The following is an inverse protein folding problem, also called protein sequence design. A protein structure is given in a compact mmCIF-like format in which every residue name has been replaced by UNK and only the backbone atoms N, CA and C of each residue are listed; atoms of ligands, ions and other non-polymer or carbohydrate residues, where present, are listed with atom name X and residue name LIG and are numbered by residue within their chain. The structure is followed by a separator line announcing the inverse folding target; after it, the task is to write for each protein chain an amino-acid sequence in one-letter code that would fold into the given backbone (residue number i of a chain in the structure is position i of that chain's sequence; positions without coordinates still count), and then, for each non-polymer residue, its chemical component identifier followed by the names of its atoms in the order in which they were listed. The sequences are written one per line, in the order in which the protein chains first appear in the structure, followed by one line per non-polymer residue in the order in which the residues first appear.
data_IF_360649218060
#
_entry.id   IF_360649218060
#
_cell.length_a   1.000
_cell.length_b   1.000
_cell.length_c   1.000
_cell.angle_alpha   90.00
_cell.angle_beta   90.00
_cell.angle_gamma   90.00
#
_symmetry.space_group_name_H-M   'P 1'
#
loop_
_entity.id
_entity.type
_entity.pdbx_description
1 polymer ?
#
# COMPACT_ATOMS: atom_id res chain seq x y z
N UNK A 1 34.96 -4.71 15.79
CA UNK A 1 34.09 -5.82 15.22
C UNK A 1 33.06 -5.06 14.98
N UNK A 2 32.33 -4.43 13.90
CA UNK A 2 30.88 -4.24 13.89
C UNK A 2 29.51 -5.65 13.85
N UNK A 3 29.32 -5.63 14.76
CA UNK A 3 28.03 -6.59 15.01
C UNK A 3 27.12 -6.88 14.17
N UNK A 4 27.11 -7.90 13.42
CA UNK A 4 25.99 -8.14 12.78
C UNK A 4 24.38 -7.43 13.18
N UNK A 5 24.34 -6.23 13.07
CA UNK A 5 22.47 -5.84 13.68
C UNK A 5 21.68 -6.56 12.56
N UNK A 6 21.12 -7.22 13.11
CA UNK A 6 20.25 -7.61 12.06
C UNK A 6 19.03 -6.70 11.99
N UNK A 7 18.72 -6.37 10.87
CA UNK A 7 17.64 -5.71 10.56
C UNK A 7 16.55 -5.94 10.77
N UNK A 8 15.56 -5.50 11.19
CA UNK A 8 14.15 -5.41 11.91
C UNK A 8 13.34 -4.36 11.55
N UNK A 9 12.21 -5.13 10.59
CA UNK A 9 11.37 -3.88 9.80
C UNK A 9 9.95 -4.40 11.00
N UNK A 10 8.83 -3.04 10.86
CA UNK A 10 7.81 -3.70 11.17
C UNK A 10 7.01 -3.66 10.22
N UNK A 11 5.69 -4.11 10.53
CA UNK A 11 4.96 -4.66 9.21
C UNK A 11 3.19 -4.28 9.61
N UNK A 12 2.67 -3.46 9.61
CA UNK A 12 1.73 -2.84 10.13
C UNK A 12 0.39 -3.17 9.26
N UNK A 13 -0.63 -4.18 9.81
CA UNK A 13 -1.71 -4.71 8.96
C UNK A 13 -3.01 -3.97 9.61
N UNK A 14 -4.15 -3.50 8.73
CA UNK A 14 -5.60 -3.46 8.94
C UNK A 14 -6.19 -3.97 8.53
N UNK A 15 -5.74 -5.03 7.56
CA UNK A 15 -6.36 -6.33 7.22
C UNK A 15 -5.13 -7.60 6.99
N UNK A 16 -6.01 -8.75 7.44
CA UNK A 16 -5.50 -10.10 8.07
C UNK A 16 -5.61 -11.14 7.36
N UNK A 17 -5.67 -10.97 5.72
CA UNK A 17 -6.10 -12.29 5.52
C UNK A 17 -4.22 -12.82 4.91
N UNK A 18 -4.29 -14.04 5.20
CA UNK A 18 -3.27 -14.76 5.06
C UNK A 18 -2.54 -14.43 3.82
N UNK A 19 -2.96 -14.75 2.77
CA UNK A 19 -2.53 -14.37 1.14
C UNK A 19 -1.87 -12.92 1.20
N UNK A 20 -2.55 -12.28 1.45
CA UNK A 20 -2.01 -10.43 1.48
C UNK A 20 -0.64 -10.54 2.79
N UNK A 21 -0.61 -11.11 3.72
CA UNK A 21 0.52 -11.28 4.70
C UNK A 21 1.45 -11.66 4.18
N UNK A 22 1.33 -12.97 3.88
CA UNK A 22 2.65 -14.26 2.66
C UNK A 22 2.91 -13.46 1.18
N UNK A 23 2.56 -12.36 0.66
CA UNK A 23 2.36 -11.24 -0.12
C UNK A 23 3.24 -10.40 0.32
N UNK A 24 3.46 -9.51 1.08
CA UNK A 24 4.25 -8.59 1.12
C UNK A 24 5.32 -9.41 2.23
N UNK A 25 5.40 -9.86 3.02
CA UNK A 25 6.72 -10.60 3.16
C UNK A 25 7.52 -11.33 2.28
N UNK A 26 7.01 -12.03 1.22
CA UNK A 26 7.30 -12.53 0.09
C UNK A 26 8.31 -10.95 -0.52
N UNK A 27 7.87 -10.12 -0.77
CA UNK A 27 8.29 -8.82 -1.72
C UNK A 27 9.15 -8.10 -0.21
N UNK A 28 9.14 -8.31 0.69
CA UNK A 28 9.79 -7.24 1.33
C UNK A 28 11.53 -8.20 1.62
N UNK A 29 11.28 -9.75 1.73
CA UNK A 29 12.00 -10.94 1.21
C UNK A 29 13.29 -10.95 0.45
N UNK A 30 12.46 -9.99 -1.02
CA UNK A 30 13.12 -9.99 -1.72
C UNK A 30 13.85 -8.54 -1.74
N UNK A 31 13.47 -7.76 -1.64
CA UNK A 31 14.15 -6.51 -1.48
C UNK A 31 15.20 -6.44 -0.63
N UNK A 32 15.16 -7.23 0.89
CA UNK A 32 15.86 -7.10 1.88
C UNK A 32 16.72 -8.27 2.47
N UNK A 33 16.73 -9.60 1.68
CA UNK A 33 17.31 -10.87 2.27
C UNK A 33 16.50 -11.34 3.36
N UNK A 34 16.80 -12.92 3.31
CA UNK A 34 15.80 -13.64 4.14
C UNK A 34 16.71 -13.01 5.78
N UNK A 35 17.72 -12.62 5.65
CA UNK A 35 17.94 -12.43 7.36
C UNK A 35 17.31 -11.37 8.13
N UNK A 36 16.10 -10.77 7.69
CA UNK A 36 15.64 -9.76 7.58
C UNK A 36 14.67 -9.94 8.69
N UNK A 37 14.19 -9.08 9.76
CA UNK A 37 13.76 -9.62 11.20
C UNK A 37 12.24 -9.14 11.05
N UNK A 38 11.11 -9.79 10.71
CA UNK A 38 9.68 -8.70 10.58
C UNK A 38 9.46 -8.89 11.34
N UNK A 39 8.30 -7.90 12.49
CA UNK A 39 7.67 -7.90 13.30
C UNK A 39 6.58 -7.29 12.51
N UNK A 40 5.34 -8.39 11.84
CA UNK A 40 4.22 -8.21 11.98
C UNK A 40 3.49 -7.91 13.69
N UNK A 41 2.47 -6.44 12.97
CA UNK A 41 1.63 -5.67 13.78
C UNK A 41 -0.22 -5.86 13.15
N UNK A 42 -0.83 -6.19 13.92
CA UNK A 42 -1.65 -6.80 13.40
C UNK A 42 -3.10 -5.82 14.34
N UNK A 43 -4.29 -5.28 13.71
CA UNK A 43 -5.35 -4.58 14.00
C UNK A 43 -6.81 -4.93 12.65
N UNK A 44 -7.63 -5.81 12.86
CA UNK A 44 -8.56 -6.36 11.72
C UNK A 44 -9.71 -4.85 12.07
N UNK A 45 -9.95 -4.39 13.13
CA UNK A 45 -11.19 -4.06 13.80
C UNK A 45 -10.56 -2.23 13.33
N UNK A 46 -9.55 -1.69 13.09
CA UNK A 46 -9.28 -0.30 12.18
C UNK A 46 -9.90 -0.23 10.88
N UNK A 47 -9.99 -1.39 9.93
CA UNK A 47 -10.45 -1.56 8.76
C UNK A 47 -11.67 -1.71 8.89
N UNK A 48 -12.51 -2.46 9.78
CA UNK A 48 -13.81 -2.47 9.65
C UNK A 48 -14.41 -1.45 10.18
N UNK A 49 -13.72 -0.66 11.40
CA UNK A 49 -14.26 0.69 11.91
C UNK A 49 -14.32 1.81 10.33
N UNK A 50 -13.64 1.98 9.64
CA UNK A 50 -13.34 2.83 9.14
C UNK A 50 -14.04 2.69 7.99
N UNK A 51 -14.61 1.06 7.82
CA UNK A 51 -15.40 0.90 6.54
C UNK A 51 -17.12 1.47 7.30
N UNK A 52 -17.46 1.16 8.13
CA UNK A 52 -18.55 1.29 9.28
C UNK A 52 -18.96 2.87 8.92
N UNK A 53 -17.63 3.89 9.49
CA UNK A 53 -17.73 5.11 9.22
C UNK A 53 -17.63 5.94 7.77
N UNK A 54 -17.09 5.00 6.83
CA UNK A 54 -16.63 6.11 5.83
C UNK A 54 -15.54 6.64 5.51
N UNK A 55 -15.00 6.78 6.66
CA UNK A 55 -13.53 7.56 6.78
C UNK A 55 -13.22 7.29 7.97
N UNK A 56 -11.51 7.67 7.92
CA UNK A 56 -10.55 7.42 9.01
C UNK A 56 -10.97 8.72 10.83
N UNK A 57 -11.74 7.93 11.63
CA UNK A 57 -12.42 8.67 13.17
C UNK A 57 -10.87 8.59 13.76
N UNK A 58 -11.21 8.80 14.93
CA UNK A 58 -10.27 9.76 16.13
C UNK A 58 -9.46 7.88 16.34
N UNK A 59 -10.59 7.28 16.98
CA UNK A 59 -10.32 5.56 17.95
C UNK A 59 -9.28 4.92 16.81
N UNK A 60 -9.84 4.46 15.45
CA UNK A 60 -8.79 3.74 14.79
C UNK A 60 -7.40 3.85 14.74
N UNK A 61 -7.44 5.79 14.42
CA UNK A 61 -6.38 6.16 14.17
C UNK A 61 -5.19 6.23 15.32
N UNK A 62 -5.54 6.54 16.30
CA UNK A 62 -4.78 6.36 17.99
C UNK A 62 -4.30 5.30 17.88
N UNK A 63 -5.16 3.90 17.54
CA UNK A 63 -4.73 2.37 17.47
C UNK A 63 -3.71 2.31 16.49
N UNK A 64 -3.77 2.83 15.19
CA UNK A 64 -2.91 2.82 14.35
C UNK A 64 -1.89 3.48 14.57
N UNK A 65 -1.67 5.00 15.27
CA UNK A 65 -0.15 5.71 15.60
C UNK A 65 0.53 4.54 16.44
N UNK A 66 -0.29 3.86 17.23
CA UNK A 66 -0.40 3.38 18.48
C UNK A 66 0.65 2.03 18.62
N UNK A 67 0.20 1.25 17.15
CA UNK A 67 1.38 0.01 16.70
C UNK A 67 2.39 0.82 16.24
N UNK A 68 2.18 1.90 15.39
CA UNK A 68 3.91 2.49 14.95
C UNK A 68 4.85 2.96 15.87
N UNK A 69 4.15 3.11 17.34
CA UNK A 69 4.99 3.62 18.66
C UNK A 69 5.50 2.54 19.15
N UNK A 70 4.67 1.34 19.35
CA UNK A 70 5.18 -0.29 19.20
C UNK A 70 6.66 -0.82 18.26
N UNK A 71 5.99 -0.48 17.30
CA UNK A 71 7.06 -0.89 16.30
C UNK A 71 9.06 -0.35 16.37
N UNK A 72 8.41 1.30 17.14
CA UNK A 72 9.58 1.68 17.36
C UNK A 72 10.30 1.38 18.76
N UNK A 73 9.11 0.78 20.37
CA UNK A 73 9.96 0.44 21.12
C UNK A 73 10.41 -0.88 21.31
N UNK A 74 10.17 -1.93 19.85
CA UNK A 74 10.52 -3.23 19.52
C UNK A 74 11.42 -3.12 18.77
N UNK A 75 12.14 -1.71 18.83
CA UNK A 75 13.37 -1.32 18.20
C UNK A 75 13.65 -1.84 16.24
N UNK A 76 12.38 -1.64 15.65
CA UNK A 76 12.47 -1.57 14.21
C UNK A 76 12.93 -0.13 13.65
N UNK A 77 13.62 -0.40 13.11
CA UNK A 77 14.54 0.22 11.75
C UNK A 77 14.11 1.34 11.10
N UNK A 78 12.47 0.68 10.62
CA UNK A 78 11.50 1.14 9.86
C UNK A 78 10.11 0.48 9.81
N UNK A 79 9.28 1.10 8.99
CA UNK A 79 7.88 0.76 9.03
C UNK A 79 7.43 0.41 8.26
N UNK A 80 6.64 -0.33 7.48
CA UNK A 80 6.10 -0.54 6.40
C UNK A 80 4.17 -0.53 6.76
N UNK A 81 3.54 0.37 6.30
CA UNK A 81 2.68 0.70 6.42
C UNK A 81 1.32 0.25 5.46
N UNK A 82 0.63 -1.31 5.92
CA UNK A 82 0.19 -1.90 4.81
C UNK A 82 -1.40 -2.00 4.80
N UNK A 83 -1.79 -0.32 4.70
CA UNK A 83 -3.16 -0.16 4.42
C UNK A 83 -3.80 1.29 3.87
N UNK A 84 -3.91 0.89 2.34
CA UNK A 84 -4.22 2.75 1.29
C UNK A 84 -5.36 3.36 2.81
N UNK A 85 -6.30 2.58 3.01
CA UNK A 85 -7.40 3.11 3.53
C UNK A 85 -7.24 4.02 4.61
N UNK A 86 -6.13 4.26 5.29
CA UNK A 86 -5.56 4.49 6.24
C UNK A 86 -4.25 5.15 6.12
N UNK A 87 -3.72 5.27 5.14
CA UNK A 87 -2.18 6.15 4.32
C UNK A 87 -1.97 7.58 5.26
N UNK A 88 -3.16 8.15 5.36
CA UNK A 88 -2.86 9.79 5.89
C UNK A 88 -2.38 9.60 7.36
N UNK A 89 -3.05 8.78 7.68
CA UNK A 89 -2.31 8.42 9.30
C UNK A 89 -0.85 8.36 9.48
N UNK A 90 -0.87 7.32 8.43
CA UNK A 90 1.00 7.25 8.26
C UNK A 90 1.26 8.46 7.77
N UNK A 91 1.37 8.69 6.96
CA UNK A 91 1.52 10.42 6.68
C UNK A 91 1.41 11.76 7.96
N UNK A 92 0.60 11.78 8.49
CA UNK A 92 0.22 12.12 9.78
C UNK A 92 1.33 12.34 10.60
N UNK A 93 2.03 11.07 11.18
CA UNK A 93 2.95 10.29 11.91
C UNK A 93 4.37 10.79 11.36
N UNK A 94 4.66 11.23 10.42
CA UNK A 94 5.60 11.36 9.76
C UNK A 94 7.00 11.98 10.78
N UNK A 95 6.15 13.14 11.03
CA UNK A 95 7.06 13.80 11.98
C UNK A 95 7.72 13.26 13.44
N UNK A 96 6.67 12.93 14.18
CA UNK A 96 7.09 11.52 15.48
C UNK A 96 8.26 10.64 14.59
N UNK A 97 7.87 10.19 13.30
CA UNK A 97 8.56 8.95 12.99
C UNK A 97 10.02 9.63 12.47
N UNK A 98 10.69 10.89 11.85
CA UNK A 98 11.61 11.72 12.05
C UNK A 98 12.34 11.68 13.00
N UNK A 99 11.80 12.06 14.21
CA UNK A 99 12.18 12.41 15.60
C UNK A 99 12.74 10.94 16.20
N UNK A 100 12.19 9.88 15.80
CA UNK A 100 12.74 8.64 16.26
C UNK A 100 13.84 7.95 15.40
N UNK A 101 13.70 8.81 14.42
CA UNK A 101 14.56 8.22 13.28
C UNK A 101 14.41 6.55 12.65
N UNK A 102 12.90 6.30 12.96
CA UNK A 102 12.27 4.87 12.26
C UNK A 102 11.11 5.76 11.13
N UNK A 103 11.73 5.78 10.00
CA UNK A 103 10.57 6.13 8.88
C UNK A 103 9.68 4.79 9.05
N UNK A 104 8.43 5.56 8.51
CA UNK A 104 7.36 5.36 8.05
C UNK A 104 6.78 4.76 6.81
N UNK A 105 6.95 4.25 5.98
CA UNK A 105 6.92 4.00 4.72
C UNK A 105 5.34 3.34 4.42
N UNK A 106 4.57 4.42 3.39
CA UNK A 106 3.11 4.05 2.66
C UNK A 106 3.32 2.64 1.67
N UNK A 107 2.46 1.57 1.63
CA UNK A 107 2.89 0.24 0.90
C UNK A 107 2.37 1.37 -0.33
N UNK A 108 1.45 2.12 -0.57
CA UNK A 108 0.86 2.94 -1.91
C UNK A 108 1.35 4.01 -2.65
N UNK A 109 2.36 4.67 -2.01
CA UNK A 109 2.74 6.28 -2.53
C UNK A 109 3.45 5.78 -3.61
N UNK A 110 4.26 5.13 -3.63
CA UNK A 110 5.38 4.53 -4.68
C UNK A 110 4.92 4.19 -6.07
N UNK A 111 4.17 3.54 -5.97
CA UNK A 111 2.85 2.79 -6.67
C UNK A 111 2.36 4.13 -7.29
N UNK A 112 1.76 4.55 -6.97
CA UNK A 112 1.14 5.81 -6.89
C UNK A 112 2.01 6.69 -7.99
N UNK A 113 3.12 7.08 -7.17
CA UNK A 113 4.33 7.51 -8.14
C UNK A 113 4.60 7.25 -9.46
N UNK A 114 4.78 5.45 -9.71
CA UNK A 114 5.27 5.01 -10.71
C UNK A 114 4.20 5.27 -11.79
N UNK A 115 2.37 5.07 -11.37
CA UNK A 115 1.73 5.39 -12.06
C UNK A 115 1.64 6.74 -12.98
N UNK A 116 2.03 7.74 -12.35
CA UNK A 116 1.91 9.18 -12.68
C UNK A 116 3.59 9.11 -13.57
N UNK A 117 4.14 8.57 -13.50
CA UNK A 117 5.25 8.29 -14.66
C UNK A 117 5.03 7.87 -15.93
N UNK A 118 4.49 6.78 -15.95
CA UNK A 118 3.76 6.39 -17.07
C UNK A 118 3.05 6.44 -17.67
N UNK A 119 1.73 7.52 -17.30
CA UNK A 119 0.39 8.27 -17.74
C UNK A 119 0.47 9.89 -16.88
N UNK A 120 -0.19 10.24 -17.88
CA UNK A 120 -1.63 11.16 -17.22
C UNK A 120 -3.01 11.01 -17.46
N UNK A 121 -3.38 9.68 -17.76
CA UNK A 121 -4.68 8.95 -17.48
C UNK A 121 -4.80 7.89 -16.49
N UNK A 122 -5.14 8.03 -15.37
CA UNK A 122 -4.65 7.12 -14.14
C UNK A 122 -5.78 6.32 -14.09
N UNK A 123 -6.00 5.06 -14.64
CA UNK A 123 -7.58 4.32 -13.50
C UNK A 123 -7.18 4.40 -12.46
N UNK A 124 -8.08 4.31 -11.35
CA UNK A 124 -7.34 3.46 -10.07
C UNK A 124 -9.34 2.67 -9.49
N UNK A 125 -8.24 1.45 -10.04
CA UNK A 125 -9.45 0.47 -9.07
C UNK A 125 -9.45 -0.19 -8.03
N UNK A 126 -10.60 0.28 -6.81
CA UNK A 126 -10.72 -0.27 -5.66
C UNK A 126 -12.26 -1.58 -5.56
N UNK A 127 -11.88 -2.13 -4.04
CA UNK A 127 -13.40 -2.88 -4.06
C UNK A 127 -14.26 -2.35 -2.65
N UNK A 128 -13.63 -1.28 -2.16
CA UNK A 128 -13.89 -0.49 -1.00
C UNK A 128 -13.87 1.39 -1.33
N UNK A 129 -15.01 1.79 -0.76
CA UNK A 129 -15.12 3.41 -1.32
C UNK A 129 -14.19 4.01 -0.11
N UNK A 130 -13.86 3.24 1.15
CA UNK A 130 -12.74 3.96 1.87
C UNK A 130 -11.49 3.70 1.50
N UNK A 131 -11.01 2.94 0.25
CA UNK A 131 -9.67 2.44 -0.32
C UNK A 131 -9.50 3.84 -1.44
N UNK A 132 -10.76 3.54 -2.25
CA UNK A 132 -10.58 4.35 -3.44
C UNK A 132 -10.61 5.81 -3.18
N UNK A 133 -10.99 7.02 -2.15
CA UNK A 133 -10.37 8.05 -2.06
C UNK A 133 -9.21 8.20 -1.76
N UNK A 134 -8.77 7.54 -0.88
CA UNK A 134 -7.30 7.84 -0.32
C UNK A 134 -6.38 7.63 -1.31
N UNK A 135 -6.23 6.52 -2.36
CA UNK A 135 -5.47 6.39 -3.04
C UNK A 135 -5.87 7.42 -4.29
N UNK A 136 -7.22 7.72 -4.81
CA UNK A 136 -6.86 8.89 -5.71
C UNK A 136 -6.42 10.41 -5.28
N UNK A 137 -6.39 10.52 -3.81
CA UNK A 137 -5.77 12.03 -3.33
C UNK A 137 -3.98 11.46 -3.74
N UNK A 138 -3.91 10.63 -3.26
CA UNK A 138 -2.04 9.66 -2.92
C UNK A 138 -2.03 10.40 -4.68
N UNK A 139 -2.93 10.05 -5.55
CA UNK A 139 -1.98 9.88 -6.99
C UNK A 139 -2.04 11.32 -7.54
N UNK A 140 -2.77 12.21 -6.63
CA UNK A 140 -2.94 13.32 -7.06
C UNK A 140 -2.54 14.52 -6.63
N UNK A 141 -1.29 14.21 -5.15
CA UNK A 141 -0.95 15.10 -4.29
C UNK A 141 0.86 13.88 -4.98
N UNK A 142 0.77 12.81 -4.82
CA UNK A 142 2.43 12.92 -5.77
C UNK A 142 2.39 13.09 -7.34
N UNK A 143 1.64 13.29 -8.22
CA UNK A 143 1.94 14.17 -9.43
C UNK A 143 2.22 15.65 -9.13
N UNK A 144 1.47 16.44 -8.20
CA UNK A 144 1.41 17.84 -7.64
C UNK A 144 3.34 17.62 -7.46
N UNK A 145 3.78 16.85 -6.78
CA UNK A 145 5.16 16.85 -6.44
C UNK A 145 5.96 16.83 -7.55
N UNK A 146 5.53 16.01 -8.37
CA UNK A 146 6.48 15.73 -9.76
C UNK A 146 6.33 16.09 -10.61
N UNK A 147 5.29 18.04 -10.22
CA UNK A 147 5.24 19.19 -10.75
C UNK A 147 4.60 18.50 -12.28
N UNK A 148 3.05 17.26 -12.21
CA UNK A 148 2.94 17.38 -13.03
C UNK A 148 1.01 17.31 -13.05
N UNK A 149 0.36 17.30 -14.25
CA UNK A 149 -1.70 17.26 -14.32
C UNK A 149 -1.84 15.56 -14.75
N UNK A 150 -2.77 15.26 -13.85
CA UNK A 150 -3.44 13.91 -14.04
C UNK A 150 -4.52 13.93 -13.58
N UNK A 151 -5.54 13.12 -14.99
CA UNK A 151 -6.84 12.93 -14.61
C UNK A 151 -6.78 11.20 -14.14
N UNK A 152 -7.79 11.35 -13.11
CA UNK A 152 -8.04 10.10 -12.76
C UNK A 152 -9.23 9.66 -12.86
N UNK A 153 -9.32 8.63 -13.48
CA UNK A 153 -10.61 7.82 -14.02
C UNK A 153 -11.07 6.82 -12.51
N UNK A 154 -12.19 6.68 -11.72
CA UNK A 154 -12.90 5.56 -10.58
C UNK A 154 -13.34 4.88 -11.67
N UNK A 155 -12.91 3.20 -10.56
CA UNK A 155 -13.16 2.05 -10.85
C UNK A 155 -14.10 1.78 -10.04
N UNK A 156 -14.92 1.35 -9.11
CA UNK A 156 -15.23 0.88 -7.81
C UNK A 156 -16.18 -0.31 -8.26
N UNK A 157 -15.41 -1.48 -7.74
CA UNK A 157 -15.39 -2.86 -8.31
C UNK A 157 -16.69 -3.46 -6.86
N UNK A 158 -17.71 -2.68 -7.13
CA UNK A 158 -19.02 -3.32 -6.04
C UNK A 158 -18.86 -4.99 -5.95
N UNK A 159 -18.86 -5.39 -4.77
CA UNK A 159 -19.54 -6.53 -4.39
C UNK A 159 -18.03 -7.82 -4.78
N UNK A 160 -17.10 -6.91 -4.65
CA UNK A 160 -15.87 -7.86 -5.45
C UNK A 160 -14.98 -8.19 -3.79
N UNK A 161 -15.36 -7.62 -2.74
CA UNK A 161 -14.63 -7.75 -1.45
C UNK A 161 -15.57 -9.01 -0.78
N UNK A 162 -14.38 -9.97 -0.12
CA UNK A 162 -14.37 -11.39 0.01
C UNK A 162 -15.27 -12.53 -0.74
N UNK A 163 -14.90 -12.07 -2.35
CA UNK A 163 -15.06 -13.40 -3.01
C UNK A 163 -13.81 -14.45 -3.21
N UNK A 164 -13.71 -15.77 -3.65
CA UNK A 164 -12.32 -16.01 -4.09
C UNK A 164 -11.94 -15.92 -4.98
N UNK A 165 -10.72 -16.01 -5.36
CA UNK A 165 -9.27 -15.75 -5.93
C UNK A 165 -10.12 -16.12 -7.82
N UNK A 166 -10.66 -16.12 -8.00
CA UNK A 166 -11.52 -16.87 -9.49
C UNK A 166 -12.58 -15.92 -10.14
N UNK A 167 -13.59 -15.81 -8.66
CA UNK A 167 -14.35 -14.77 -9.10
C UNK A 167 -14.64 -13.18 -8.80
N UNK A 168 -13.22 -13.03 -7.77
CA UNK A 168 -12.62 -11.89 -8.00
C UNK A 168 -11.45 -11.10 -9.05
N UNK A 169 -10.84 -12.33 -9.73
CA UNK A 169 -10.13 -11.88 -11.09
C UNK A 169 -11.17 -11.44 -11.90
N UNK A 170 -12.41 -12.53 -12.08
CA UNK A 170 -13.65 -12.35 -13.29
C UNK A 170 -14.40 -10.91 -12.76
N UNK A 171 -14.64 -10.66 -11.55
CA UNK A 171 -14.90 -8.95 -11.37
C UNK A 171 -14.37 -8.16 -11.94
N UNK A 172 -12.94 -7.90 -11.17
CA UNK A 172 -12.12 -7.16 -11.50
C UNK A 172 -11.78 -6.75 -13.30
N UNK A 173 -12.07 -8.15 -14.22
CA UNK A 173 -11.91 -7.96 -15.56
C UNK A 173 -12.81 -7.31 -16.21
N UNK A 174 -14.39 -7.63 -15.87
CA UNK A 174 -15.26 -7.07 -16.07
C UNK A 174 -15.09 -5.22 -15.58
N UNK A 175 -15.38 -4.96 -14.60
CA UNK A 175 -15.30 -3.52 -14.34
C UNK A 175 -13.76 -3.03 -14.73
N UNK A 176 -13.10 -3.19 -15.08
CA UNK A 176 -11.81 -2.83 -15.85
C UNK A 176 -12.27 -2.23 -17.42
N UNK A 177 -12.88 -3.59 -17.92
CA UNK A 177 -13.60 -3.05 -18.86
C UNK A 177 -14.05 -1.51 -19.55
N UNK A 178 -14.82 -0.95 -18.14
CA UNK A 178 -15.45 0.17 -18.22
C UNK A 178 -14.46 1.59 -18.44
N UNK A 179 -13.11 1.19 -18.21
CA UNK A 179 -12.48 2.43 -17.92
C UNK A 179 -11.00 2.22 -18.56
N UNK A 180 -10.87 1.00 -19.36
CA UNK A 180 -9.44 0.65 -19.93
C UNK A 180 -9.14 1.63 -20.98
N UNK A 181 -9.92 1.77 -21.94
CA UNK A 181 -9.65 2.60 -23.35
C UNK A 181 -9.37 4.00 -22.89
N UNK A 182 -9.67 4.53 -21.43
CA UNK A 182 -9.58 5.68 -21.32
C UNK A 182 -8.74 6.41 -20.39
N UNK A 183 -7.69 4.98 -20.25
CA UNK A 183 -6.50 4.99 -19.22
C UNK A 183 -5.14 4.90 -19.87
N UNK A 184 -4.29 5.66 -19.27
CA UNK A 184 -3.19 5.26 -20.02
C UNK A 184 -2.52 3.92 -19.10
N UNK A 185 -2.42 3.85 -17.81
CA UNK A 185 -2.60 2.80 -16.50
C UNK A 185 -3.21 2.48 -15.41
N UNK A 186 -3.53 1.82 -15.14
CA UNK A 186 -4.21 1.14 -13.84
C UNK A 186 -3.46 1.29 -12.59
N UNK A 187 -4.13 1.76 -11.09
CA UNK A 187 -3.72 1.43 -9.83
C UNK A 187 -4.72 0.36 -9.12
N UNK A 188 -3.70 -0.62 -8.71
CA UNK A 188 -5.01 -1.38 -8.08
C UNK A 188 -4.49 -0.94 -6.23
N UNK A 189 -6.03 0.08 -5.85
CA UNK A 189 -5.80 0.39 -4.71
C UNK A 189 -5.46 -0.77 -3.28
N UNK A 190 -5.90 -1.35 -3.70
CA UNK A 190 -5.66 -2.59 -2.04
C UNK A 190 -5.02 -3.76 -2.43
N UNK A 191 -3.85 -3.95 -1.97
CA UNK A 191 -2.65 -4.43 -1.75
C UNK A 191 -3.27 -6.11 -1.94
N UNK A 192 -4.19 -6.70 -1.51
CA UNK A 192 -4.82 -7.87 -1.92
C UNK A 192 -4.88 -8.02 -3.38
N UNK A 193 -5.33 -7.31 -4.15
CA UNK A 193 -5.71 -7.18 -5.72
C UNK A 193 -3.93 -7.47 -6.69
N UNK A 194 -3.01 -6.94 -5.93
CA UNK A 194 -1.82 -7.52 -6.67
C UNK A 194 -1.86 -8.76 -7.68
N UNK A 195 -1.96 -9.59 -6.51
CA UNK A 195 -2.22 -10.77 -7.29
C UNK A 195 -3.10 -11.02 -8.87
N UNK A 196 -3.94 -10.49 -8.70
CA UNK A 196 -4.49 -9.94 -10.27
C UNK A 196 -3.84 -9.55 -10.76
N UNK A 197 -2.77 -8.55 -11.75
CA UNK A 197 -1.90 -7.74 -12.28
C UNK A 197 -1.63 -8.55 -13.35
N UNK A 198 -0.70 -10.36 -13.51
CA UNK A 198 -0.36 -10.67 -14.94
C UNK A 198 -1.95 -10.82 -15.37
N UNK A 199 -2.73 -11.42 -14.55
CA UNK A 199 -4.26 -11.80 -15.50
C UNK A 199 -4.59 -10.41 -16.13
N UNK A 200 -4.78 -8.98 -15.73
CA UNK A 200 -5.15 -8.15 -15.71
C UNK A 200 -4.59 -7.67 -17.40
N UNK A 201 -3.04 -7.85 -17.10
CA UNK A 201 -2.09 -7.29 -17.75
C UNK A 201 -2.37 -8.03 -18.98
N UNK A 202 -2.17 -9.54 -19.26
CA UNK A 202 -2.19 -10.05 -20.32
C UNK A 202 -3.82 -9.75 -21.06
N UNK A 203 -4.71 -9.75 -20.06
CA UNK A 203 -5.71 -9.43 -20.67
C UNK A 203 -6.21 -8.23 -21.76
N UNK A 204 -5.80 -7.10 -21.14
CA UNK A 204 -6.00 -5.57 -21.57
C UNK A 204 -4.68 -5.05 -22.26
N UNK A 205 -3.49 -5.94 -22.04
CA UNK A 205 -2.03 -5.21 -23.11
C UNK A 205 -1.81 -3.98 -22.12
N UNK A 206 -2.18 -3.48 -21.07
CA UNK A 206 -1.79 -2.26 -20.41
C UNK A 206 -1.35 -2.73 -18.64
N UNK A 207 -0.49 -1.65 -18.49
CA UNK A 207 0.06 -2.03 -17.12
C UNK A 207 -1.05 -1.84 -16.17
N UNK A 208 -1.03 -2.88 -14.78
CA UNK A 208 -1.63 -2.22 -13.91
C UNK A 208 -0.49 -2.53 -12.51
N UNK A 209 -1.14 -2.31 -11.79
CA UNK A 209 -0.06 -1.65 -10.82
C UNK A 209 -0.32 -2.02 -9.14
N UNK A 210 0.26 -2.94 -8.62
CA UNK A 210 -0.57 -3.80 -7.19
C UNK A 210 0.88 -3.09 -6.48
N UNK A 211 0.21 -2.61 -5.32
CA UNK A 211 1.39 -2.35 -3.74
C UNK A 211 2.35 -2.99 -3.00
N UNK A 212 2.61 -4.21 -3.48
CA UNK A 212 3.11 -4.91 -2.10
C UNK A 212 4.48 -4.85 -2.55
N UNK A 213 5.20 -5.08 -3.96
CA UNK A 213 6.51 -4.64 -4.81
C UNK A 213 6.75 -3.58 -4.54
N UNK A 214 6.20 -2.16 -4.51
CA UNK A 214 6.77 -0.88 -4.47
C UNK A 214 7.26 -0.63 -3.34
N UNK A 215 5.82 -1.14 -1.83
CA UNK A 215 5.66 -0.46 -1.24
C UNK A 215 7.70 -1.14 0.02
N UNK A 216 7.73 -2.08 -0.38
CA UNK A 216 9.13 -3.17 -0.13
C UNK A 216 10.16 -2.37 -0.55
N UNK A 217 9.70 -2.03 -1.62
CA UNK A 217 11.30 -1.17 -2.47
C UNK A 217 11.46 0.21 -1.93
N UNK A 218 10.64 0.79 -1.45
CA UNK A 218 10.85 1.91 -0.78
C UNK A 218 11.04 2.04 0.84
N UNK A 219 10.89 0.83 1.19
CA UNK A 219 10.99 -0.19 2.88
C UNK A 219 12.71 0.04 2.36
N UNK A 220 13.02 -0.43 1.34
CA UNK A 220 14.74 -0.78 0.89
C UNK A 220 15.33 0.32 0.96
N UNK A 221 14.73 1.49 0.40
CA UNK A 221 14.89 2.75 0.22
C UNK A 221 15.16 3.38 1.41
N UNK A 222 14.02 3.71 2.73
CA UNK A 222 14.61 4.08 3.61
C UNK A 222 15.54 3.72 4.65
N UNK A 223 15.68 2.13 4.00
CA UNK A 223 16.51 1.68 4.88
C UNK A 223 18.04 2.04 4.23
N UNK A 224 18.30 2.05 3.49
CA UNK A 224 19.39 2.51 2.62
C UNK A 224 19.71 3.96 2.96
N UNK A 225 18.87 4.80 3.23
CA UNK A 225 18.92 6.13 3.46
C UNK A 225 19.78 6.07 5.07
N UNK A 226 18.82 5.59 5.80
CA UNK A 226 19.90 5.00 7.33
C UNK A 226 21.33 4.69 7.12
N UNK A 227 21.91 4.20 6.10
CA UNK A 227 22.92 3.54 6.07
C UNK A 227 22.92 2.19 6.49
N UNK A 228 21.56 1.63 6.49
CA UNK A 228 21.60 0.07 7.05
C UNK A 228 21.80 -0.76 6.11
N UNK A 229 21.58 -0.90 4.57
CA UNK A 229 21.97 -0.98 3.58
C UNK A 229 23.05 -0.26 2.77
#
# INVERSE_FOLDING_TARGET
MKGYMFMKVGLIYTSTTPELIALVEEEVKKQLGDEVEMLSLQDPSILAEVREAGYVTAPPAARLIGMYMKAAEEGCDAVLNICSSVGEVADCAQDAAKYLGMPIVRIDEEMCREAVRQGLRIGVMATLPTTMIPTMNTVKRVAREMGKHVEVAECLVDGAFGLDQEQFKARLTESARTIIDDVDVVVLAQGSMAYAEPHLEATFGKQFLGSPRFGAAELRKALVAKGLL
#
